data_IF_865840172344
#
_entry.id   IF_865840172344
#
_cell.length_a   1.000
_cell.length_b   1.000
_cell.length_c   1.000
_cell.angle_alpha   90.00
_cell.angle_beta   90.00
_cell.angle_gamma   90.00
#
_symmetry.space_group_name_H-M   'P 1'
#
loop_
_entity.id
_entity.type
_entity.pdbx_description
1 polymer ?
#
# COMPACT_ATOMS: atom_id res chain seq x y z
N UNK A 1 9.70 -11.45 -8.93
CA UNK A 1 10.20 -10.46 -7.65
C UNK A 1 10.43 -8.85 -8.38
N UNK A 2 9.92 -8.91 -9.92
CA UNK A 2 9.94 -7.34 -10.59
C UNK A 2 8.84 -6.80 -10.73
N UNK A 3 7.75 -7.27 -9.70
CA UNK A 3 6.38 -6.34 -9.87
C UNK A 3 6.42 -5.95 -8.55
N UNK A 4 6.62 -6.44 -7.37
CA UNK A 4 6.95 -5.77 -6.18
C UNK A 4 7.10 -3.90 -6.12
N UNK A 5 8.07 -3.63 -6.67
CA UNK A 5 7.97 -1.90 -6.98
C UNK A 5 6.94 -1.26 -7.46
N UNK A 6 6.24 -1.93 -8.10
CA UNK A 6 4.92 -1.61 -9.22
C UNK A 6 3.82 -1.53 -7.88
N UNK A 7 3.60 -1.77 -6.61
CA UNK A 7 2.66 -2.15 -5.78
C UNK A 7 2.63 -0.50 -4.77
N UNK A 8 3.94 0.22 -4.80
CA UNK A 8 4.50 1.46 -4.08
C UNK A 8 3.21 2.67 -5.21
N UNK A 9 3.65 2.17 -6.21
CA UNK A 9 3.10 3.35 -7.56
C UNK A 9 1.40 3.57 -7.73
N UNK A 10 1.06 1.79 -7.38
CA UNK A 10 -0.33 1.09 -7.43
C UNK A 10 -1.33 2.21 -6.59
N UNK A 11 -0.86 1.50 -5.12
CA UNK A 11 -0.94 2.26 -4.13
C UNK A 11 -1.48 3.63 -3.95
N UNK A 12 -0.55 4.65 -4.11
CA UNK A 12 -0.50 5.91 -4.85
C UNK A 12 -1.80 6.86 -5.85
N UNK A 13 -1.58 5.41 -6.75
CA UNK A 13 -2.49 5.48 -8.00
C UNK A 13 -4.36 5.58 -7.16
N UNK A 14 -4.74 4.63 -6.41
CA UNK A 14 -5.66 4.22 -6.05
C UNK A 14 -5.77 5.33 -4.71
N UNK A 15 -4.97 5.71 -3.77
CA UNK A 15 -5.55 7.14 -3.17
C UNK A 15 -5.83 7.93 -3.25
N UNK A 16 -4.92 8.61 -4.53
CA UNK A 16 -4.96 9.60 -5.08
C UNK A 16 -6.66 9.74 -6.07
N UNK A 17 -6.43 8.60 -6.41
CA UNK A 17 -7.70 8.16 -7.60
C UNK A 17 -9.36 8.71 -6.24
N UNK A 18 -9.23 7.53 -5.42
CA UNK A 18 -10.37 7.56 -4.25
C UNK A 18 -9.84 9.35 -3.88
N UNK A 19 -9.29 10.23 -3.47
CA UNK A 19 -9.22 11.57 -3.01
C UNK A 19 -10.36 12.15 -4.40
N UNK A 20 -9.26 12.42 -5.27
CA UNK A 20 -9.86 12.66 -6.34
C UNK A 20 -11.31 12.42 -6.57
N UNK A 21 -12.17 10.98 -6.76
CA UNK A 21 -12.97 10.77 -7.17
C UNK A 21 -14.11 11.33 -6.16
N UNK A 22 -13.79 11.16 -4.65
CA UNK A 22 -14.72 12.00 -3.30
C UNK A 22 -14.78 13.15 -3.47
N UNK A 23 -13.60 13.99 -4.31
CA UNK A 23 -14.28 15.09 -4.66
C UNK A 23 -15.31 15.69 -5.75
N UNK A 24 -15.44 14.59 -6.65
CA UNK A 24 -16.37 15.16 -8.00
C UNK A 24 -15.84 15.21 -9.24
N UNK A 25 -14.05 14.85 -9.16
CA UNK A 25 -13.70 14.87 -10.41
C UNK A 25 -12.73 13.67 -10.76
N UNK A 26 -13.94 12.77 -10.88
CA UNK A 26 -13.82 11.21 -11.43
C UNK A 26 -13.21 10.91 -13.10
N UNK A 27 -13.58 12.04 -13.52
CA UNK A 27 -12.97 12.16 -14.91
C UNK A 27 -11.39 12.30 -15.08
N UNK A 28 -11.06 12.89 -14.16
CA UNK A 28 -9.33 13.28 -14.37
C UNK A 28 -8.29 11.77 -13.81
N UNK A 29 -8.85 11.44 -12.52
CA UNK A 29 -8.04 10.02 -12.94
C UNK A 29 -8.51 8.61 -13.73
N UNK A 30 -9.23 9.02 -14.16
CA UNK A 30 -9.87 7.78 -15.49
C UNK A 30 -8.89 8.10 -16.85
N UNK A 31 -8.83 9.46 -17.16
CA UNK A 31 -8.15 9.83 -17.83
C UNK A 31 -6.60 9.60 -17.97
N UNK A 32 -6.45 9.61 -16.52
CA UNK A 32 -4.68 9.76 -15.91
C UNK A 32 -4.22 8.26 -16.34
N UNK A 33 -5.16 7.00 -15.60
CA UNK A 33 -5.10 5.66 -15.81
C UNK A 33 -5.10 5.29 -17.35
N UNK A 34 -5.92 5.93 -18.86
CA UNK A 34 -5.69 5.56 -19.55
C UNK A 34 -4.12 6.14 -20.06
N UNK A 35 -3.78 7.19 -19.55
CA UNK A 35 -2.47 7.55 -19.95
C UNK A 35 -1.73 6.65 -19.85
N UNK A 36 -1.69 6.04 -18.26
CA UNK A 36 -1.14 5.14 -17.74
C UNK A 36 -1.10 4.03 -18.23
N UNK A 37 -2.05 3.25 -18.96
CA UNK A 37 -2.13 2.08 -19.50
C UNK A 37 -1.71 1.78 -20.96
N UNK A 38 -2.07 3.13 -21.51
CA UNK A 38 -1.58 3.22 -22.92
C UNK A 38 0.54 2.99 -22.58
N UNK A 39 0.89 3.79 -21.87
CA UNK A 39 2.43 3.64 -21.47
C UNK A 39 2.77 1.86 -21.20
N UNK A 40 2.05 1.83 -20.48
CA UNK A 40 2.23 -0.14 -19.89
C UNK A 40 1.95 -0.73 -21.26
N UNK A 41 1.68 -0.59 -22.04
CA UNK A 41 0.71 -1.19 -23.34
C UNK A 41 1.89 -1.08 -24.40
N UNK A 42 2.49 0.34 -24.33
CA UNK A 42 3.33 0.12 -25.63
C UNK A 42 4.86 -0.26 -24.61
N UNK A 43 5.05 0.11 -23.89
CA UNK A 43 6.09 0.02 -22.88
C UNK A 43 6.43 -2.04 -22.62
N UNK A 44 5.45 -2.27 -22.06
CA UNK A 44 5.48 -3.58 -22.53
C UNK A 44 5.25 -4.89 -23.75
N UNK A 45 5.08 -3.89 -24.99
CA UNK A 45 5.01 -4.62 -26.11
C UNK A 45 6.21 -4.83 -26.43
N UNK A 46 7.01 -3.73 -26.25
CA UNK A 46 8.61 -3.48 -26.79
C UNK A 46 9.18 -3.92 -25.89
N UNK A 47 9.25 -3.99 -24.77
CA UNK A 47 10.38 -4.90 -23.61
C UNK A 47 10.03 -6.38 -23.49
N UNK A 48 8.74 -6.57 -24.24
CA UNK A 48 8.40 -8.50 -24.56
C UNK A 48 9.12 -8.59 -25.64
N UNK A 49 9.33 -7.87 -26.05
CA UNK A 49 9.49 -8.45 -28.23
C UNK A 49 10.98 -8.70 -27.72
N UNK A 50 11.93 -8.43 -26.89
CA UNK A 50 13.45 -7.89 -26.48
C UNK A 50 13.31 -9.95 -25.96
N UNK A 51 14.04 -10.59 -26.57
CA UNK A 51 14.05 -11.99 -25.80
C UNK A 51 15.08 -12.01 -24.48
N UNK A 52 15.93 -10.88 -24.35
CA UNK A 52 16.71 -10.74 -22.99
C UNK A 52 15.55 -10.48 -21.71
N UNK A 53 14.70 -9.99 -21.90
CA UNK A 53 13.68 -9.62 -21.25
C UNK A 53 12.05 -10.34 -20.90
N UNK A 54 11.50 -10.99 -22.13
CA UNK A 54 10.31 -11.49 -21.91
C UNK A 54 9.60 -10.97 -21.16
N UNK A 55 8.98 -11.83 -20.55
CA UNK A 55 7.64 -11.78 -19.38
C UNK A 55 8.15 -10.62 -18.25
N UNK A 56 9.87 -10.53 -18.23
CA UNK A 56 9.99 -9.49 -17.28
C UNK A 56 10.07 -7.77 -17.44
N UNK A 57 9.58 -7.96 -18.93
CA UNK A 57 9.49 -6.55 -19.96
C UNK A 57 7.79 -6.37 -19.63
N UNK A 58 6.89 -7.06 -19.23
CA UNK A 58 5.44 -6.93 -18.95
C UNK A 58 5.76 -6.19 -17.69
N UNK A 59 6.12 -6.69 -16.50
CA UNK A 59 6.56 -6.81 -15.46
C UNK A 59 7.03 -4.98 -15.21
N UNK A 60 8.30 -4.52 -16.36
CA UNK A 60 8.81 -3.19 -15.75
C UNK A 60 7.53 -2.15 -16.73
N UNK A 61 6.86 -2.58 -17.80
CA UNK A 61 5.95 -1.99 -18.26
C UNK A 61 5.17 -1.53 -17.12
N UNK A 62 4.37 -2.70 -15.93
CA UNK A 62 3.56 -2.07 -14.87
C UNK A 62 3.82 -1.30 -14.23
N UNK A 63 5.27 -1.21 -13.58
CA UNK A 63 5.81 -0.26 -12.97
C UNK A 63 6.23 0.93 -13.28
N UNK A 64 6.13 1.55 -15.23
CA UNK A 64 6.12 2.46 -15.70
C UNK A 64 5.04 2.97 -15.91
N UNK A 65 3.69 1.99 -16.37
CA UNK A 65 2.57 2.86 -16.64
C UNK A 65 1.99 3.40 -15.15
N UNK A 66 1.94 2.11 -14.08
CA UNK A 66 1.32 3.02 -12.64
C UNK A 66 2.03 4.21 -12.28
N UNK A 67 3.77 4.76 -12.60
CA UNK A 67 4.68 5.81 -12.66
C UNK A 67 3.93 6.87 -13.08
N UNK A 68 3.98 6.97 -14.04
CA UNK A 68 3.33 7.93 -14.42
C UNK A 68 1.76 8.12 -14.70
N UNK A 69 1.11 7.08 -14.39
CA UNK A 69 -0.38 7.42 -13.50
C UNK A 69 0.09 8.31 -12.17
N UNK A 70 0.77 7.64 -11.49
CA UNK A 70 1.15 8.76 -10.30
C UNK A 70 1.55 9.91 -10.23
N UNK A 71 2.14 10.04 -11.05
CA UNK A 71 2.72 11.47 -11.25
C UNK A 71 1.66 12.70 -11.88
N UNK A 72 0.73 12.20 -12.79
CA UNK A 72 -0.54 12.95 -13.68
C UNK A 72 -1.35 12.93 -12.41
N UNK A 73 -1.64 11.99 -11.30
CA UNK A 73 -2.45 12.45 -10.30
C UNK A 73 -1.86 12.87 -9.15
N UNK A 74 -0.63 13.12 -9.23
CA UNK A 74 -0.24 13.86 -8.14
C UNK A 74 -0.16 15.30 -8.56
N UNK A 75 -0.06 15.77 -9.67
CA UNK A 75 -0.34 17.05 -10.33
C UNK A 75 -1.42 17.77 -10.16
N UNK A 76 -2.61 16.86 -10.78
CA UNK A 76 -3.93 17.13 -10.16
C UNK A 76 -4.49 17.23 -8.69
N UNK A 77 -3.95 16.29 -8.23
CA UNK A 77 -3.97 16.56 -6.69
C UNK A 77 -3.66 17.79 -6.20
N UNK A 78 -2.56 18.53 -6.48
CA UNK A 78 -1.50 19.37 -6.26
C UNK A 78 -2.63 20.54 -6.56
N UNK A 79 -3.41 20.54 -8.00
CA UNK A 79 -4.19 21.67 -8.44
C UNK A 79 -5.55 21.78 -7.53
N UNK A 80 -5.81 20.50 -7.03
CA UNK A 80 -7.51 20.75 -7.06
C UNK A 80 -7.39 20.70 -4.99
N UNK A 81 -6.36 20.23 -4.82
CA UNK A 81 -6.24 20.19 -3.28
C UNK A 81 -5.47 21.21 -3.18
N UNK A 82 -5.84 22.79 -2.24
CA UNK A 82 -5.14 23.72 -1.77
C UNK A 82 -4.89 23.75 -0.52
N UNK A 83 -4.62 22.23 0.15
CA UNK A 83 -4.21 21.89 1.49
C UNK A 83 -2.72 21.32 1.45
N UNK A 84 -1.47 21.70 1.69
CA UNK A 84 -0.79 21.12 2.03
C UNK A 84 -0.50 19.33 2.42
N UNK A 85 -0.49 18.34 1.29
CA UNK A 85 -0.24 17.11 2.00
C UNK A 85 0.61 17.01 2.62
N UNK A 86 0.35 16.88 4.24
CA UNK A 86 0.97 16.15 4.71
C UNK A 86 1.60 14.50 4.99
N UNK A 87 2.27 14.65 3.98
CA UNK A 87 2.81 13.41 3.48
C UNK A 87 3.44 12.65 4.12
N UNK A 88 4.50 13.33 4.89
CA UNK A 88 5.22 13.13 6.12
C UNK A 88 4.53 12.48 7.36
N UNK A 89 3.65 12.56 7.59
CA UNK A 89 2.85 12.42 9.12
C UNK A 89 2.04 11.38 8.59
N UNK A 90 1.57 11.10 7.46
CA UNK A 90 0.64 10.23 6.58
C UNK A 90 1.50 8.62 6.48
N UNK A 91 2.19 8.99 6.47
CA UNK A 91 3.43 7.83 5.89
C UNK A 91 4.63 7.45 6.58
N UNK A 92 5.02 8.05 7.34
CA UNK A 92 5.93 7.62 8.59
C UNK A 92 5.26 6.57 9.45
N UNK A 93 4.28 6.94 9.97
CA UNK A 93 3.41 5.60 11.00
C UNK A 93 3.40 4.53 10.68
N UNK A 94 2.68 4.09 9.17
CA UNK A 94 2.24 3.19 8.74
C UNK A 94 3.75 2.46 8.25
N UNK A 95 4.72 3.48 7.85
CA UNK A 95 5.81 2.63 7.60
C UNK A 95 6.81 2.51 9.02
N UNK A 96 6.51 2.33 10.33
CA UNK A 96 7.35 2.56 11.52
C UNK A 96 6.45 0.71 11.64
N UNK A 97 4.87 0.73 11.54
CA UNK A 97 4.41 -0.52 11.64
C UNK A 97 4.94 -1.58 10.70
N UNK A 98 5.30 -1.18 9.62
CA UNK A 98 5.55 -2.05 8.54
C UNK A 98 7.18 -2.72 8.79
N UNK A 99 7.90 -1.67 9.29
CA UNK A 99 9.02 -2.33 9.76
C UNK A 99 9.37 -3.59 10.97
N UNK A 100 7.98 -3.26 11.40
CA UNK A 100 7.80 -4.14 12.93
C UNK A 100 7.11 -5.62 12.55
N UNK A 101 6.18 -5.18 11.61
CA UNK A 101 5.38 -6.34 11.10
C UNK A 101 6.48 -7.02 10.35
N UNK A 102 7.23 -6.43 9.58
CA UNK A 102 8.66 -7.44 8.41
C UNK A 102 9.63 -8.40 9.39
N UNK A 103 9.46 -7.89 10.59
CA UNK A 103 10.47 -8.32 11.67
C UNK A 103 10.10 -9.38 12.18
N UNK A 104 8.72 -9.29 12.36
CA UNK A 104 7.47 -10.18 13.47
C UNK A 104 7.48 -11.33 12.33
N UNK A 105 7.19 -11.00 10.94
CA UNK A 105 7.26 -12.21 9.94
C UNK A 105 8.46 -12.61 9.37
N UNK A 106 10.03 -12.16 9.65
CA UNK A 106 11.29 -12.90 9.57
C UNK A 106 11.31 -14.12 9.93
N UNK A 107 11.07 -13.50 11.77
CA UNK A 107 11.55 -14.21 12.77
C UNK A 107 10.59 -15.47 13.12
N UNK A 108 9.52 -15.50 12.95
CA UNK A 108 8.38 -16.08 13.32
C UNK A 108 8.60 -17.71 12.13
N UNK A 109 8.47 -16.76 10.96
CA UNK A 109 9.21 -17.86 9.95
C UNK A 109 9.83 -18.53 9.94
N UNK A 110 11.41 -18.41 10.16
CA UNK A 110 12.52 -18.52 10.53
C UNK A 110 12.33 -19.91 11.76
N UNK A 111 11.82 -19.18 12.73
CA UNK A 111 11.81 -20.39 14.00
C UNK A 111 11.08 -21.30 13.89
N UNK A 112 9.76 -21.34 13.22
CA UNK A 112 8.60 -22.19 12.83
C UNK A 112 9.04 -23.22 12.01
N UNK A 113 10.46 -22.86 10.55
CA UNK A 113 10.33 -23.46 9.41
C UNK A 113 11.70 -24.34 9.77
N UNK A 114 12.22 -23.83 10.93
CA UNK A 114 13.33 -24.70 11.76
C UNK A 114 12.48 -26.26 12.54
N UNK A 115 11.46 -26.34 12.72
CA UNK A 115 11.03 -26.85 13.57
C UNK A 115 9.68 -27.94 12.71
N UNK A 116 9.16 -27.39 11.68
CA UNK A 116 7.84 -27.84 11.16
C UNK A 116 8.92 -28.09 9.65
N UNK A 117 8.45 -29.70 9.18
CA UNK A 117 9.06 -29.70 7.55
C UNK A 117 7.60 -29.41 6.71
N UNK A 118 6.49 -29.23 6.83
CA UNK A 118 5.77 -28.33 5.90
C UNK A 118 5.98 -26.86 5.83
N UNK A 119 5.91 -26.43 5.08
CA UNK A 119 5.97 -24.96 4.26
C UNK A 119 4.94 -24.19 4.72
N UNK A 120 3.62 -24.97 4.66
CA UNK A 120 2.10 -24.36 4.25
C UNK A 120 2.27 -23.49 6.23
N UNK A 121 2.14 -24.20 6.82
CA UNK A 121 2.01 -24.47 8.50
C UNK A 121 2.60 -23.44 9.27
N UNK A 122 4.26 -22.82 8.78
CA UNK A 122 4.97 -21.99 9.28
C UNK A 122 4.49 -20.38 8.64
N UNK A 123 4.12 -20.59 7.26
CA UNK A 123 3.64 -19.11 6.47
C UNK A 123 2.82 -18.60 6.92
N UNK A 124 1.32 -19.85 7.19
CA UNK A 124 0.00 -19.11 7.67
C UNK A 124 0.17 -18.71 9.31
N UNK A 125 0.90 -19.04 9.42
CA UNK A 125 1.09 -18.47 11.36
C UNK A 125 1.86 -17.22 11.18
N UNK A 126 2.77 -17.62 10.49
CA UNK A 126 3.84 -16.28 10.44
C UNK A 126 3.01 -14.91 9.63
N UNK A 127 2.49 -15.24 8.79
CA UNK A 127 1.32 -13.98 8.05
C UNK A 127 0.12 -13.62 9.27
N UNK A 128 0.03 -14.83 10.00
CA UNK A 128 -1.16 -13.85 10.94
C UNK A 128 -0.43 -13.39 12.41
N UNK A 129 0.72 -14.15 12.49
CA UNK A 129 1.40 -13.05 13.92
C UNK A 129 2.21 -11.51 13.45
N UNK A 130 1.98 -11.49 11.94
CA UNK A 130 2.59 -10.53 11.50
C UNK A 130 1.68 -9.13 11.63
N UNK A 131 0.47 -9.46 11.11
CA UNK A 131 -0.87 -8.97 10.88
C UNK A 131 -1.13 -8.37 11.92
N UNK A 132 -1.55 -9.32 13.10
CA UNK A 132 -1.36 -9.24 14.56
C UNK A 132 -0.52 -7.85 15.04
N UNK A 133 0.94 -8.10 14.66
CA UNK A 133 1.81 -6.98 15.10
C UNK A 133 1.98 -5.72 14.10
N UNK A 134 1.41 -5.76 13.28
CA UNK A 134 1.09 -3.89 12.29
C UNK A 134 0.21 -3.44 13.42
N UNK A 135 -1.27 -4.31 13.44
CA UNK A 135 -1.78 -3.50 14.63
C UNK A 135 -2.18 -3.11 15.69
N UNK A 136 -1.09 -3.86 16.18
CA UNK A 136 -0.39 -3.57 17.44
C UNK A 136 -0.01 -2.10 17.57
N UNK A 137 1.26 -2.30 16.51
CA UNK A 137 1.87 -1.34 16.94
C UNK A 137 1.31 0.19 16.63
N UNK A 138 0.48 -0.04 15.13
CA UNK A 138 0.08 1.21 14.64
C UNK A 138 -1.01 1.89 15.73
N UNK A 139 -1.59 0.83 16.89
CA UNK A 139 -2.05 1.53 18.40
C UNK A 139 -1.09 1.62 18.98
N UNK A 140 -0.46 1.35 19.36
CA UNK A 140 0.52 2.02 20.64
C UNK A 140 1.31 3.22 19.75
N UNK A 141 1.73 3.38 18.48
CA UNK A 141 1.97 4.81 17.57
C UNK A 141 1.00 5.63 17.88
N UNK A 142 -0.30 5.51 18.05
CA UNK A 142 -1.24 6.56 18.11
C UNK A 142 -1.55 7.06 16.29
N UNK A 143 -1.17 5.88 16.04
CA UNK A 143 -1.36 5.96 14.15
C UNK A 143 -2.54 6.27 13.66
N UNK A 144 -3.51 5.81 14.47
CA UNK A 144 -5.26 5.82 13.87
C UNK A 144 -5.74 7.07 14.83
N UNK A 145 -6.70 8.04 14.20
CA UNK A 145 -7.79 8.83 14.79
C UNK A 145 -9.02 8.10 15.19
N UNK A 146 -9.03 9.05 16.67
CA UNK A 146 -10.61 8.25 17.10
C UNK A 146 -11.67 8.34 15.91
N UNK A 147 -11.73 9.70 14.71
CA UNK A 147 -12.25 9.70 13.63
C UNK A 147 -12.06 8.78 12.97
N UNK A 148 -11.03 7.98 12.15
CA UNK A 148 -10.32 7.19 11.99
C UNK A 148 -10.90 5.31 12.03
N UNK A 149 -11.18 5.40 13.57
CA UNK A 149 -11.45 4.14 13.76
C UNK A 149 -13.10 4.16 14.56
N UNK A 150 -13.88 5.27 14.35
CA UNK A 150 -15.25 5.29 14.17
C UNK A 150 -16.49 5.28 12.14
N UNK A 151 -15.33 5.35 11.45
CA UNK A 151 -15.83 5.03 10.20
C UNK A 151 -15.24 3.57 9.86
N UNK A 152 -14.35 2.97 10.75
CA UNK A 152 -13.94 1.37 10.12
C UNK A 152 -15.12 0.59 10.78
N UNK A 153 -15.39 -0.57 9.94
CA UNK A 153 -16.30 -1.58 10.77
C UNK A 153 -15.80 -2.23 11.87
N UNK A 154 -16.55 -2.17 12.80
CA UNK A 154 -16.36 -2.51 13.99
C UNK A 154 -15.20 -1.36 14.90
N UNK A 155 -14.99 -0.72 14.60
CA UNK A 155 -13.96 0.35 15.15
C UNK A 155 -14.53 0.97 16.55
N UNK A 156 -16.15 1.09 16.62
CA UNK A 156 -16.40 1.70 17.91
C UNK A 156 -15.87 0.96 19.41
N UNK A 157 -15.74 -0.39 18.90
CA UNK A 157 -15.88 -1.18 20.18
C UNK A 157 -14.25 -0.96 20.18
N UNK A 158 -13.08 -1.34 19.18
CA UNK A 158 -11.58 -0.72 19.41
C UNK A 158 -11.70 0.81 19.85
N UNK A 159 -12.58 1.62 19.52
CA UNK A 159 -12.11 3.18 19.92
C UNK A 159 -12.35 2.75 21.44
N UNK A 160 -13.45 2.63 22.34
CA UNK A 160 -13.70 2.35 23.52
C UNK A 160 -12.52 1.56 24.10
N UNK A 161 -12.33 0.27 23.69
CA UNK A 161 -11.16 -0.28 24.29
C UNK A 161 -9.24 0.51 24.43
N UNK A 162 -9.18 1.21 23.60
CA UNK A 162 -8.16 2.34 23.64
C UNK A 162 -8.58 3.21 24.36
N UNK A 163 -9.42 3.81 24.21
CA UNK A 163 -9.73 5.01 25.02
C UNK A 163 -9.60 4.23 26.42
N UNK A 164 -9.87 3.69 27.03
CA UNK A 164 -9.80 2.70 28.71
C UNK A 164 -8.37 2.82 28.76
N UNK A 165 -7.77 2.46 28.09
CA UNK A 165 -6.16 2.02 28.00
C UNK A 165 -5.39 3.63 28.03
N UNK A 166 -5.75 4.82 27.94
CA UNK A 166 -5.65 5.97 27.54
C UNK A 166 -4.34 6.06 25.86
N UNK A 167 -4.85 5.21 24.95
CA UNK A 167 -3.85 5.41 23.60
C UNK A 167 -4.76 6.00 22.85
N UNK A 168 -5.73 6.51 23.00
CA UNK A 168 -6.21 7.49 22.43
C UNK A 168 -6.61 8.99 23.52
#
# INVERSE_FOLDING_TARGET
MYVSPAVIFLTLVQTMTGILQGMGKEKIPVTNMVAGASVKAVVSYVLTSMPALNINGAAIGTVLGYAVATVLNLKALRQYQKKGLGIISITAKPAVASIAMTLVAYFSYKLLHASIESKYVPTLVSISLAALAYVIVLVVIRGITEEELDTAPGGKKLARMLKKKGLL
#
